data_IF_488009092083
#
_entry.id   IF_488009092083
#
_cell.length_a   1.000
_cell.length_b   1.000
_cell.length_c   1.000
_cell.angle_alpha   90.00
_cell.angle_beta   90.00
_cell.angle_gamma   90.00
#
_symmetry.space_group_name_H-M   'P 1'
#
loop_
_entity.id
_entity.type
_entity.pdbx_description
1 polymer ?
#
# COMPACT_ATOMS: atom_id res chain seq x y z
N UNK A 1 3.06 2.50 0.62
CA UNK A 1 1.96 1.93 1.38
C UNK A 1 1.63 0.49 0.81
N UNK A 2 0.18 0.69 1.29
CA UNK A 2 -0.55 -0.75 1.04
C UNK A 2 -1.13 -1.01 -0.15
N UNK A 3 -0.79 -2.10 -0.85
CA UNK A 3 -1.06 -2.56 -2.19
C UNK A 3 -2.62 -1.93 -2.87
N UNK A 4 -2.70 -1.39 -3.86
CA UNK A 4 -3.93 -0.67 -4.20
C UNK A 4 -4.89 -2.61 -4.92
N UNK A 5 -5.78 -2.98 -5.23
CA UNK A 5 -6.45 -3.95 -5.77
C UNK A 5 -5.83 -4.39 -6.66
N UNK A 6 -5.44 -3.54 -7.61
CA UNK A 6 -4.89 -4.20 -9.06
C UNK A 6 -3.57 -5.37 -8.28
N UNK A 7 -2.75 -4.15 -7.29
CA UNK A 7 -1.18 -4.66 -7.06
C UNK A 7 -1.85 -6.52 -6.01
N UNK A 8 -2.42 -6.04 -5.09
CA UNK A 8 -3.20 -7.44 -4.31
C UNK A 8 -3.26 -8.48 -4.89
N UNK A 9 -3.69 -8.06 -6.34
CA UNK A 9 -4.17 -9.48 -6.92
C UNK A 9 -2.70 -10.22 -7.95
N UNK A 10 -2.05 -9.07 -8.24
CA UNK A 10 -0.68 -9.30 -9.01
C UNK A 10 -0.16 -10.01 -7.85
N UNK A 11 0.29 -9.45 -6.81
CA UNK A 11 0.67 -10.29 -5.83
C UNK A 11 0.39 -11.85 -5.00
N UNK A 12 -0.83 -12.15 -5.11
CA UNK A 12 -1.86 -13.16 -5.26
C UNK A 12 -1.63 -14.10 -6.11
N UNK A 13 -1.27 -13.46 -7.40
CA UNK A 13 -0.94 -14.41 -8.58
C UNK A 13 0.61 -14.75 -8.73
N UNK A 14 1.33 -14.05 -8.13
CA UNK A 14 2.77 -14.35 -8.09
C UNK A 14 3.14 -15.37 -6.71
N UNK A 15 2.04 -15.66 -5.79
CA UNK A 15 2.46 -16.78 -4.92
C UNK A 15 3.01 -16.62 -3.66
N UNK A 16 3.09 -14.63 -3.38
CA UNK A 16 3.03 -14.13 -2.39
C UNK A 16 2.27 -14.46 -1.35
N UNK A 17 2.58 -14.70 -0.18
CA UNK A 17 1.82 -15.04 0.91
C UNK A 17 2.22 -14.01 2.20
N UNK A 18 3.53 -13.10 2.27
CA UNK A 18 4.00 -12.46 3.26
C UNK A 18 3.81 -11.08 2.63
N UNK A 19 3.08 -9.99 3.21
CA UNK A 19 3.11 -8.50 2.71
C UNK A 19 2.85 -7.54 4.11
N UNK A 20 4.52 -6.50 3.87
CA UNK A 20 4.87 -5.99 4.68
C UNK A 20 5.02 -4.43 4.05
N UNK A 21 3.83 -3.41 5.03
CA UNK A 21 3.54 -2.19 4.48
C UNK A 21 4.31 -1.48 5.74
N UNK A 22 4.22 0.16 5.20
CA UNK A 22 4.69 1.19 5.96
C UNK A 22 3.77 2.20 6.26
N UNK A 23 2.50 2.44 5.20
CA UNK A 23 1.31 3.08 5.14
C UNK A 23 0.13 2.33 4.81
N UNK A 24 -0.66 2.57 5.93
CA UNK A 24 -1.98 1.87 5.08
C UNK A 24 -2.69 2.80 3.99
N UNK A 25 -3.74 2.32 3.69
CA UNK A 25 -4.33 3.19 2.02
C UNK A 25 -5.10 4.45 2.60
N UNK A 26 -5.49 4.86 3.75
CA UNK A 26 -5.73 6.15 3.98
C UNK A 26 -4.63 7.01 4.03
N UNK A 27 -3.46 6.48 4.96
CA UNK A 27 -2.35 7.50 5.11
C UNK A 27 -1.80 7.88 3.43
N UNK A 28 -2.20 7.11 2.63
CA UNK A 28 -1.60 7.25 1.05
C UNK A 28 -2.33 8.13 0.35
N UNK A 29 -3.83 8.24 0.78
CA UNK A 29 -4.66 8.84 0.07
C UNK A 29 -4.55 10.27 1.06
N UNK A 30 -4.03 10.29 2.07
CA UNK A 30 -3.88 11.91 2.98
C UNK A 30 -2.36 12.78 1.68
N UNK A 31 -1.47 11.69 1.43
CA UNK A 31 -0.39 12.11 0.64
C UNK A 31 -0.68 12.56 -1.43
N UNK A 32 -2.00 12.33 -1.56
CA UNK A 32 -1.96 12.53 -2.68
C UNK A 32 -2.38 11.03 -3.66
N UNK A 33 -1.70 10.18 -3.17
CA UNK A 33 -1.95 8.69 -3.88
C UNK A 33 -3.46 8.10 -3.37
N UNK A 34 -4.88 8.69 -3.88
CA UNK A 34 -6.24 7.48 -3.43
C UNK A 34 -6.48 6.93 -4.37
N UNK A 35 -6.15 5.16 -3.88
CA UNK A 35 -6.64 4.23 -4.81
C UNK A 35 -7.91 3.28 -3.90
N UNK A 36 -8.08 3.79 -3.11
CA UNK A 36 -8.98 2.84 -2.33
C UNK A 36 -10.23 2.41 -2.60
N UNK A 37 -10.85 3.15 -4.27
CA UNK A 37 -11.67 2.97 -4.63
C UNK A 37 -11.75 1.86 -5.58
N UNK A 38 -10.86 1.47 -5.56
CA UNK A 38 -10.04 0.08 -6.42
C UNK A 38 -10.24 -1.07 -5.82
N UNK A 39 -10.58 -1.04 -4.59
CA UNK A 39 -11.06 -2.12 -3.36
C UNK A 39 -12.68 -2.33 -3.69
N UNK A 40 -13.00 -1.48 -3.79
CA UNK A 40 -14.81 -2.10 -4.41
C UNK A 40 -15.27 -3.42 -5.17
N UNK A 41 -14.34 -3.58 -5.82
CA UNK A 41 -14.24 -4.28 -7.00
C UNK A 41 -13.40 -5.38 -6.32
N UNK A 42 -12.69 -5.84 -5.71
CA UNK A 42 -11.83 -6.76 -4.69
C UNK A 42 -12.94 -7.49 -3.86
N UNK A 43 -12.15 -8.81 -3.84
CA UNK A 43 -13.19 -9.52 -3.11
C UNK A 43 -12.28 -10.08 -1.85
N UNK A 44 -12.42 -9.28 -0.78
CA UNK A 44 -11.83 -9.15 0.56
C UNK A 44 -10.97 -10.67 1.08
N UNK A 45 -11.66 -11.11 0.27
CA UNK A 45 -11.14 -12.60 1.03
C UNK A 45 -9.74 -13.22 0.32
N UNK A 46 -9.66 -12.38 -0.66
CA UNK A 46 -8.38 -12.34 -1.07
C UNK A 46 -7.26 -11.99 -0.56
N UNK A 47 -7.37 -10.75 0.53
CA UNK A 47 -6.56 -10.28 1.22
C UNK A 47 -6.43 -10.77 2.68
N UNK A 48 -7.66 -11.68 3.01
CA UNK A 48 -7.54 -12.56 4.43
C UNK A 48 -6.47 -13.48 4.08
N UNK A 49 -6.37 -13.72 2.73
CA UNK A 49 -5.30 -15.26 2.64
C UNK A 49 -3.62 -14.43 2.34
N UNK A 50 -3.51 -13.36 2.95
CA UNK A 50 -2.32 -12.48 2.50
C UNK A 50 -1.88 -12.19 4.15
N UNK A 51 -0.52 -12.50 4.43
CA UNK A 51 -0.24 -11.80 6.19
C UNK A 51 0.23 -10.75 5.81
N UNK A 52 -0.46 -9.35 6.27
CA UNK A 52 -0.12 -8.52 5.71
C UNK A 52 -0.02 -7.70 7.07
N UNK A 53 1.11 -7.14 7.14
CA UNK A 53 1.46 -6.75 8.05
C UNK A 53 2.31 -5.15 8.14
N UNK A 54 1.68 -4.06 8.82
CA UNK A 54 2.31 -2.64 8.87
C UNK A 54 3.46 -2.42 9.82
N UNK A 55 4.45 -2.09 9.42
CA UNK A 55 5.43 -2.23 10.02
C UNK A 55 5.68 -0.11 10.74
N UNK A 56 6.18 -0.37 11.76
CA UNK A 56 5.77 1.00 12.68
C UNK A 56 7.48 1.56 12.18
N UNK A 57 7.45 2.58 11.65
CA UNK A 57 8.84 3.23 11.43
C UNK A 57 8.63 4.95 11.16
N UNK A 58 9.79 5.93 12.09
CA UNK A 58 9.82 7.34 11.92
C UNK A 58 9.68 7.86 10.36
N UNK A 59 10.53 6.95 9.72
CA UNK A 59 10.57 7.89 8.51
C UNK A 59 9.39 7.34 7.51
N UNK A 60 8.56 6.91 7.41
CA UNK A 60 7.84 6.17 6.80
C UNK A 60 6.78 6.85 5.73
N UNK A 61 7.05 8.31 6.12
CA UNK A 61 6.41 9.51 5.02
C UNK A 61 7.42 10.55 4.50
N UNK A 62 8.70 9.70 4.61
CA UNK A 62 9.95 10.65 4.06
C UNK A 62 10.06 10.65 2.37
N UNK A 63 9.12 9.33 1.50
CA UNK A 63 9.47 9.45 0.06
C UNK A 63 8.39 10.69 0.00
N UNK A 64 7.55 11.18 0.82
CA UNK A 64 6.39 12.18 0.42
C UNK A 64 6.61 13.21 0.13
N UNK A 65 7.72 13.68 1.40
CA UNK A 65 8.08 14.87 1.78
C UNK A 65 9.66 15.35 0.75
N UNK A 66 10.28 14.29 0.66
CA UNK A 66 11.18 14.04 -0.70
C UNK A 66 10.60 14.84 -2.49
N UNK A 67 9.95 13.92 -2.34
CA UNK A 67 8.67 14.51 -3.44
C UNK A 67 8.15 15.61 -3.91
N UNK A 68 7.61 16.23 -2.06
CA UNK A 68 7.06 17.84 -2.12
C UNK A 68 8.11 18.83 -2.11
N UNK A 69 9.15 18.27 -1.89
CA UNK A 69 10.60 19.06 -2.18
C UNK A 69 10.92 19.47 -2.94
N UNK A 70 10.75 18.56 -4.25
CA UNK A 70 11.51 18.58 -5.45
C UNK A 70 12.56 17.55 -5.71
N UNK A 71 12.80 16.47 -4.56
CA UNK A 71 14.05 16.40 -4.07
C UNK A 71 13.58 14.66 -4.67
N UNK A 72 14.05 14.23 -6.04
CA UNK A 72 13.40 13.38 -6.84
C UNK A 72 14.98 12.71 -6.62
N UNK A 73 15.43 11.30 -6.39
CA UNK A 73 16.99 11.58 -6.93
C UNK A 73 16.85 10.32 -8.32
#
# INVERSE_FOLDING_TARGET
GEPCALCYMAIRMAGIGHVRILLDRYEAAENGFDYRWTYRYLNPSLINELDVVTLVNERKFLPFQMAKMGLID
#
